data_IF_613126561502
#
_entry.id   IF_613126561502
#
_cell.length_a   1.000
_cell.length_b   1.000
_cell.length_c   1.000
_cell.angle_alpha   90.00
_cell.angle_beta   90.00
_cell.angle_gamma   90.00
#
_symmetry.space_group_name_H-M   'P 1'
#
loop_
_entity.id
_entity.type
_entity.pdbx_description
1 polymer ?
#
# COMPACT_ATOMS: atom_id res chain seq x y z
N UNK A 1 0.25 -12.81 32.96
CA UNK A 1 -0.31 -12.55 31.14
C UNK A 1 0.29 -10.91 31.21
N UNK A 2 0.76 -10.52 30.41
CA UNK A 2 0.88 -8.98 29.51
C UNK A 2 -0.04 -8.95 29.34
N UNK A 3 -0.70 -7.20 29.86
CA UNK A 3 -1.67 -6.84 29.60
C UNK A 3 -1.21 -6.16 27.69
N UNK A 4 -1.42 -5.90 26.40
CA UNK A 4 -1.03 -5.68 25.22
C UNK A 4 -2.37 -4.78 24.23
N UNK A 5 -2.49 -3.75 23.79
CA UNK A 5 -2.82 -3.15 23.25
C UNK A 5 -2.48 -2.71 21.82
N UNK A 6 -3.39 -3.00 20.67
CA UNK A 6 -2.98 -2.64 19.67
C UNK A 6 -3.39 -1.12 19.00
N UNK A 7 -2.17 -0.42 18.45
CA UNK A 7 -2.74 0.72 17.89
C UNK A 7 -4.08 0.76 16.85
N UNK A 8 -4.47 1.82 16.93
CA UNK A 8 -5.77 1.97 16.09
C UNK A 8 -5.15 2.62 14.92
N UNK A 9 -4.20 2.77 14.54
CA UNK A 9 -3.47 3.59 13.31
C UNK A 9 -2.65 2.62 12.57
N UNK A 10 -2.34 1.68 13.16
CA UNK A 10 -1.19 0.52 12.22
C UNK A 10 -1.08 -0.92 13.09
N UNK A 11 -2.10 -0.99 13.74
CA UNK A 11 -2.19 -2.50 14.10
C UNK A 11 -1.02 -3.08 15.11
N UNK A 12 -0.20 -2.47 15.31
CA UNK A 12 1.46 -3.00 16.18
C UNK A 12 0.55 -3.10 17.49
N UNK A 13 0.96 -4.44 18.13
CA UNK A 13 0.90 -5.02 19.43
C UNK A 13 1.83 -4.03 20.27
N UNK A 14 1.21 -3.61 21.19
CA UNK A 14 2.53 -2.94 21.96
C UNK A 14 2.23 -3.05 23.56
N UNK A 15 2.56 -3.12 24.58
CA UNK A 15 2.77 -3.24 25.84
C UNK A 15 1.40 -2.11 26.73
N UNK A 16 0.51 -2.49 27.19
CA UNK A 16 -0.51 -1.60 27.91
C UNK A 16 0.27 -0.30 28.38
N UNK A 17 1.51 -0.34 28.83
CA UNK A 17 2.32 0.74 29.60
C UNK A 17 2.35 1.96 28.47
N UNK A 18 2.30 1.40 27.06
CA UNK A 18 3.01 2.11 26.19
C UNK A 18 2.41 3.52 25.68
N UNK A 19 3.25 4.48 26.26
CA UNK A 19 2.16 6.00 25.84
C UNK A 19 2.10 6.39 24.11
N UNK A 20 3.76 5.41 23.62
CA UNK A 20 3.38 5.96 22.31
C UNK A 20 3.39 4.83 21.36
N UNK A 21 2.91 4.06 20.36
CA UNK A 21 2.93 3.27 19.37
C UNK A 21 4.56 3.02 18.95
N UNK A 22 4.71 1.82 19.10
CA UNK A 22 6.40 1.35 18.93
C UNK A 22 6.60 1.33 17.68
N UNK A 23 5.57 1.64 16.67
CA UNK A 23 6.08 1.27 15.37
C UNK A 23 5.93 2.68 14.44
N UNK A 24 4.50 2.72 14.65
CA UNK A 24 3.90 4.38 14.04
C UNK A 24 4.24 5.85 15.06
N UNK A 25 4.40 5.34 16.29
CA UNK A 25 4.20 6.53 16.94
C UNK A 25 3.16 7.75 17.48
N UNK A 26 1.79 6.90 17.33
CA UNK A 26 0.83 7.56 17.63
C UNK A 26 0.76 7.44 18.94
N UNK A 27 0.15 8.61 19.72
CA UNK A 27 -0.11 8.76 21.02
C UNK A 27 -1.49 7.25 21.68
N UNK A 28 -0.99 6.91 22.14
CA UNK A 28 -2.72 5.99 23.04
C UNK A 28 -3.24 6.92 24.06
N UNK A 29 -4.23 6.95 23.69
CA UNK A 29 -5.21 8.13 24.46
C UNK A 29 -5.33 8.29 25.68
N UNK A 30 -4.95 9.10 26.68
CA UNK A 30 -5.62 8.69 28.08
C UNK A 30 -7.05 9.79 27.73
N UNK A 31 -7.89 9.59 27.55
CA UNK A 31 -9.18 10.23 27.56
C UNK A 31 -9.90 9.71 28.71
N UNK A 32 -9.61 10.17 29.83
CA UNK A 32 -10.46 10.49 30.92
C UNK A 32 -10.77 11.70 31.06
N UNK A 33 -12.43 11.80 29.90
CA UNK A 33 -13.19 12.71 30.50
C UNK A 33 -14.64 12.45 30.24
N UNK A 34 -15.16 11.74 31.24
CA UNK A 34 -16.34 11.72 31.69
C UNK A 34 -16.98 13.00 31.58
N UNK A 35 -18.31 13.37 30.39
CA UNK A 35 -19.49 13.98 31.18
C UNK A 35 -20.21 14.01 30.07
N UNK A 36 -21.82 13.63 30.49
CA UNK A 36 -23.11 13.75 29.81
C UNK A 36 -23.39 12.29 28.69
N UNK A 37 -23.96 11.47 29.13
CA UNK A 37 -24.97 10.56 28.58
C UNK A 37 -25.99 11.67 28.35
N UNK A 38 -26.79 11.23 27.10
CA UNK A 38 -27.88 11.90 26.29
C UNK A 38 -28.20 10.48 26.22
N UNK A 39 -28.93 9.94 27.39
CA UNK A 39 -30.18 8.50 26.26
C UNK A 39 -31.21 9.47 26.31
N UNK A 40 -32.25 8.32 25.14
CA UNK A 40 -32.98 9.26 24.24
C UNK A 40 -34.14 9.19 25.64
N UNK A 41 -34.96 10.24 25.85
CA UNK A 41 -36.14 10.30 26.82
C UNK A 41 -37.07 9.40 26.35
N UNK A 42 -37.46 8.62 26.72
CA UNK A 42 -38.55 7.71 26.74
C UNK A 42 -40.01 8.11 27.22
N UNK A 43 -40.53 9.30 26.46
CA UNK A 43 -41.66 9.30 27.06
C UNK A 43 -42.95 8.15 27.21
N UNK A 44 -43.32 8.16 28.65
CA UNK A 44 -44.36 7.28 28.76
C UNK A 44 -45.77 7.06 28.08
N UNK A 45 -46.21 6.10 27.62
CA UNK A 45 -47.63 6.71 26.78
C UNK A 45 -48.68 6.29 27.49
N UNK A 46 -49.63 6.77 27.74
CA UNK A 46 -50.86 6.45 28.72
C UNK A 46 -51.67 5.38 28.27
N UNK A 47 -52.04 4.10 29.66
CA UNK A 47 -52.99 3.41 29.00
C UNK A 47 -54.34 3.69 29.10
N UNK A 48 -54.97 3.40 28.08
CA UNK A 48 -56.51 2.71 27.84
C UNK A 48 -57.05 1.84 28.72
N UNK A 49 -58.13 1.63 28.84
CA UNK A 49 -58.42 0.36 29.30
C UNK A 49 -58.65 -0.85 29.05
N UNK A 50 -58.86 -2.00 29.26
CA UNK A 50 -58.03 -3.56 28.90
C UNK A 50 -59.63 -4.02 28.33
N UNK A 51 -59.36 -4.59 26.94
CA UNK A 51 -60.51 -5.66 26.76
C UNK A 51 -59.25 -7.16 26.58
N UNK A 52 -60.37 -7.68 27.17
CA UNK A 52 -59.82 -9.51 27.21
C UNK A 52 -59.97 -10.37 26.00
N UNK A 53 -59.30 -10.79 24.82
CA UNK A 53 -58.99 -11.59 23.99
C UNK A 53 -57.98 -11.91 23.66
N UNK A 54 -57.87 -13.19 24.12
CA UNK A 54 -57.20 -14.74 23.98
C UNK A 54 -56.36 -14.55 22.45
N UNK A 55 -54.88 -14.17 22.71
CA UNK A 55 -54.16 -14.42 21.47
C UNK A 55 -52.84 -15.57 22.35
N UNK A 56 -52.75 -16.24 21.61
CA UNK A 56 -51.65 -17.91 21.93
C UNK A 56 -50.50 -17.08 22.11
N UNK A 57 -49.27 -17.36 22.51
CA UNK A 57 -47.89 -16.48 22.61
C UNK A 57 -47.40 -17.33 21.33
N UNK A 58 -47.10 -16.36 20.53
CA UNK A 58 -45.92 -16.52 19.72
C UNK A 58 -45.13 -16.64 19.59
N UNK A 59 -44.63 -17.84 19.31
CA UNK A 59 -42.86 -18.05 19.24
C UNK A 59 -42.22 -17.01 18.91
N UNK A 60 -41.49 -16.08 19.50
CA UNK A 60 -40.59 -15.54 19.12
C UNK A 60 -39.23 -16.29 18.16
N UNK A 61 -38.68 -15.84 17.11
CA UNK A 61 -37.31 -17.01 16.99
C UNK A 61 -36.21 -16.33 17.73
N UNK A 62 -35.54 -17.33 17.91
CA UNK A 62 -34.31 -17.06 18.87
C UNK A 62 -33.82 -15.87 18.41
N UNK A 63 -33.41 -14.51 19.53
CA UNK A 63 -32.51 -13.60 19.14
C UNK A 63 -31.08 -13.95 18.69
N UNK A 64 -31.04 -13.84 17.58
CA UNK A 64 -29.99 -14.08 16.74
C UNK A 64 -28.87 -12.86 17.01
N UNK A 65 -27.95 -13.06 17.86
CA UNK A 65 -26.93 -12.08 18.26
C UNK A 65 -26.20 -11.37 16.92
N UNK A 66 -26.07 -10.25 17.21
CA UNK A 66 -25.04 -9.45 16.15
C UNK A 66 -23.84 -10.26 15.52
N UNK A 67 -23.35 -10.77 15.00
CA UNK A 67 -22.23 -11.43 14.88
C UNK A 67 -21.06 -10.05 14.49
N UNK A 68 -20.77 -9.94 15.48
CA UNK A 68 -19.36 -8.88 15.54
C UNK A 68 -18.38 -9.09 14.90
N UNK A 69 -17.94 -9.28 13.56
CA UNK A 69 -17.15 -9.36 13.11
C UNK A 69 -16.01 -8.84 13.62
N UNK A 70 -14.91 -9.44 14.00
CA UNK A 70 -13.94 -9.21 14.36
C UNK A 70 -12.89 -8.11 13.57
N UNK A 71 -12.64 -6.99 14.19
CA UNK A 71 -11.90 -6.13 13.20
C UNK A 71 -10.75 -6.68 12.68
N UNK A 72 -10.34 -6.54 11.19
CA UNK A 72 -9.88 -7.45 10.50
C UNK A 72 -8.52 -6.93 11.26
N UNK A 73 -7.15 -7.88 10.99
CA UNK A 73 -6.12 -7.55 11.59
C UNK A 73 -5.05 -6.42 11.41
N UNK A 74 -5.01 -5.14 12.02
CA UNK A 74 -4.67 -4.49 11.20
C UNK A 74 -3.59 -4.37 10.66
N UNK A 75 -3.45 -3.88 9.05
CA UNK A 75 -2.37 -4.52 8.49
C UNK A 75 -0.77 -3.78 8.45
N UNK A 76 0.17 -4.59 8.45
CA UNK A 76 1.39 -3.82 9.15
C UNK A 76 1.90 -3.59 8.03
N UNK A 77 1.79 -2.19 7.37
CA UNK A 77 2.57 -1.49 6.47
C UNK A 77 4.48 -1.61 6.13
N UNK A 78 4.91 -1.70 4.87
CA UNK A 78 6.09 -2.14 4.62
C UNK A 78 6.35 -0.29 4.73
N UNK A 79 7.75 -0.16 5.57
CA UNK A 79 8.77 1.08 5.78
C UNK A 79 9.44 1.11 4.55
N UNK A 80 10.20 2.35 4.93
CA UNK A 80 11.15 2.79 3.98
C UNK A 80 12.05 1.32 2.91
N UNK A 81 12.93 1.29 4.28
CA UNK A 81 14.11 0.72 3.97
C UNK A 81 13.56 -1.34 3.68
N UNK A 82 12.83 -1.72 3.99
CA UNK A 82 12.11 -3.00 3.32
C UNK A 82 11.63 -2.94 1.70
N UNK A 83 11.20 -1.73 1.39
CA UNK A 83 10.83 -1.00 0.00
C UNK A 83 11.68 -0.90 -0.63
N UNK A 84 13.38 -0.86 0.08
CA UNK A 84 14.42 -0.30 -0.69
C UNK A 84 15.19 -1.46 -0.98
N UNK A 85 15.31 -2.45 0.16
CA UNK A 85 15.61 -3.81 -0.07
C UNK A 85 15.01 -4.33 -1.13
N UNK A 86 13.70 -4.49 -1.42
CA UNK A 86 12.76 -4.77 -2.31
C UNK A 86 13.02 -3.93 -3.77
N UNK A 87 13.61 -2.97 -4.51
CA UNK A 87 14.15 -2.38 -4.98
C UNK A 87 15.24 -2.73 -5.68
N UNK A 88 15.93 -3.40 -5.10
CA UNK A 88 17.81 -3.70 -5.13
C UNK A 88 17.01 -4.67 -5.55
N UNK A 89 16.49 -6.07 -5.26
CA UNK A 89 16.34 -7.25 -5.60
C UNK A 89 15.37 -7.22 -7.24
N UNK A 90 14.52 -6.60 -7.21
CA UNK A 90 13.77 -6.71 -8.39
C UNK A 90 14.41 -5.50 -9.47
N UNK A 91 15.87 -4.56 -9.04
CA UNK A 91 17.07 -4.31 -9.97
C UNK A 91 17.84 -5.01 -10.48
N UNK A 92 18.11 -6.13 -9.70
CA UNK A 92 18.74 -7.21 -10.28
C UNK A 92 17.84 -8.29 -10.78
N UNK A 93 16.88 -8.38 -10.11
CA UNK A 93 16.09 -9.30 -11.34
C UNK A 93 15.72 -8.93 -12.77
N UNK A 94 15.53 -7.43 -12.61
CA UNK A 94 15.37 -6.64 -13.76
C UNK A 94 16.88 -6.65 -14.48
N UNK A 95 17.92 -6.67 -14.24
CA UNK A 95 19.32 -6.22 -14.44
C UNK A 95 19.61 -7.73 -15.37
N UNK A 96 19.15 -8.47 -15.02
CA UNK A 96 19.64 -9.86 -15.56
C UNK A 96 19.02 -10.51 -16.63
N UNK A 97 17.96 -9.42 -16.99
CA UNK A 97 17.40 -9.39 -18.63
C UNK A 97 17.88 -8.49 -19.20
N UNK A 98 17.67 -7.23 -18.67
CA UNK A 98 18.06 -6.02 -19.54
C UNK A 98 19.11 -5.66 -19.80
N UNK A 99 19.97 -6.16 -18.83
CA UNK A 99 21.74 -5.25 -19.00
C UNK A 99 22.72 -6.46 -20.68
N UNK A 100 22.65 -7.66 -20.88
CA UNK A 100 22.58 -8.73 -21.62
C UNK A 100 22.31 -7.76 -23.29
N UNK A 101 20.64 -7.46 -23.34
CA UNK A 101 19.86 -6.90 -24.25
C UNK A 101 20.26 -5.79 -24.43
N UNK A 102 20.43 -4.80 -23.44
CA UNK A 102 21.07 -3.44 -23.79
C UNK A 102 22.35 -3.52 -24.41
N UNK A 103 23.19 -4.38 -24.08
CA UNK A 103 25.13 -4.44 -24.48
C UNK A 103 24.77 -5.04 -26.02
N UNK A 104 23.91 -5.73 -26.35
CA UNK A 104 23.60 -6.54 -27.67
C UNK A 104 23.49 -4.64 -27.90
N UNK A 105 22.53 -4.54 -28.07
CA UNK A 105 21.63 -3.35 -29.05
C UNK A 105 22.68 -2.17 -28.88
N UNK A 106 23.17 -2.03 -27.86
CA UNK A 106 24.20 -0.93 -27.68
C UNK A 106 25.24 -1.50 -29.11
N UNK A 107 26.18 -2.51 -29.05
CA UNK A 107 27.15 -2.59 -30.27
C UNK A 107 26.59 -2.83 -31.25
N UNK A 108 25.50 -3.34 -31.95
CA UNK A 108 24.11 -3.25 -32.86
C UNK A 108 24.33 -1.67 -33.47
N UNK A 109 24.10 -0.82 -32.29
CA UNK A 109 23.71 0.69 -32.71
C UNK A 109 25.35 0.64 -33.09
N UNK A 110 25.96 0.64 -32.52
CA UNK A 110 27.38 0.96 -32.46
C UNK A 110 28.01 0.73 -34.00
N UNK A 111 28.06 -0.26 -34.33
CA UNK A 111 28.17 -1.08 -35.47
C UNK A 111 27.63 -0.41 -36.59
N UNK A 112 26.06 -0.53 -36.54
CA UNK A 112 25.40 0.40 -37.49
C UNK A 112 25.55 2.08 -37.56
N UNK A 113 25.73 2.43 -37.20
CA UNK A 113 26.31 3.81 -36.60
C UNK A 113 27.52 4.25 -38.00
N UNK A 114 28.62 3.16 -37.44
CA UNK A 114 29.69 3.10 -37.86
C UNK A 114 29.92 2.94 -39.55
N UNK A 115 28.73 1.96 -39.81
CA UNK A 115 28.56 1.97 -41.48
C UNK A 115 27.99 2.66 -42.06
N UNK A 116 27.40 3.60 -41.45
CA UNK A 116 26.67 4.65 -42.59
C UNK A 116 27.45 5.84 -41.88
N UNK A 117 28.94 6.23 -41.99
CA UNK A 117 29.51 7.49 -40.97
C UNK A 117 29.09 8.34 -40.26
N UNK A 118 27.96 7.71 -39.25
CA UNK A 118 27.34 8.58 -38.22
C UNK A 118 28.68 9.15 -37.55
N UNK A 119 28.92 10.66 -37.01
CA UNK A 119 29.50 11.00 -36.34
C UNK A 119 29.20 10.12 -34.76
N UNK A 120 30.33 10.39 -33.92
CA UNK A 120 30.18 9.60 -33.03
C UNK A 120 29.25 9.97 -32.16
N UNK A 121 28.90 11.41 -31.75
CA UNK A 121 28.12 12.29 -30.98
C UNK A 121 26.54 11.57 -31.37
N UNK A 122 26.20 11.25 -32.93
CA UNK A 122 25.34 10.59 -33.51
C UNK A 122 25.17 9.60 -32.91
N UNK A 123 25.95 8.53 -33.08
CA UNK A 123 26.10 7.22 -32.77
C UNK A 123 25.25 7.15 -31.03
N UNK A 124 26.05 7.71 -30.13
CA UNK A 124 26.14 8.15 -28.71
C UNK A 124 24.46 8.90 -28.37
N UNK A 125 24.29 9.26 -29.10
CA UNK A 125 22.83 9.91 -28.76
C UNK A 125 21.75 9.33 -29.35
N UNK A 126 21.52 8.34 -29.99
CA UNK A 126 20.61 7.26 -30.63
C UNK A 126 20.94 6.33 -29.43
N UNK A 127 21.80 5.86 -29.05
CA UNK A 127 22.12 4.71 -28.04
C UNK A 127 21.83 5.24 -26.68
N UNK A 128 21.93 6.55 -26.30
CA UNK A 128 21.69 6.80 -25.15
C UNK A 128 19.97 6.80 -25.09
N UNK A 129 19.56 7.53 -25.86
CA UNK A 129 17.61 7.52 -26.15
C UNK A 129 16.95 5.52 -26.11
N UNK A 130 17.94 5.03 -27.27
CA UNK A 130 17.19 3.68 -27.56
C UNK A 130 17.00 3.00 -25.75
N UNK A 131 18.61 2.85 -25.07
CA UNK A 131 18.75 2.64 -24.32
C UNK A 131 17.63 2.99 -22.85
N UNK A 132 17.99 4.30 -22.74
CA UNK A 132 16.80 5.34 -21.62
C UNK A 132 15.28 4.83 -21.94
N UNK A 133 15.14 4.92 -23.40
CA UNK A 133 13.55 4.46 -23.08
C UNK A 133 13.02 3.00 -22.98
N UNK A 134 14.65 2.24 -23.57
CA UNK A 134 14.05 0.68 -23.43
C UNK A 134 14.16 0.41 -21.74
N UNK A 135 15.26 0.92 -20.93
CA UNK A 135 14.99 1.06 -18.86
C UNK A 135 13.78 1.61 -18.71
N UNK A 136 13.26 2.62 -19.22
CA UNK A 136 11.87 2.92 -18.82
C UNK A 136 10.53 2.17 -19.38
N UNK A 137 10.55 1.84 -20.49
CA UNK A 137 9.44 0.66 -20.73
C UNK A 137 9.37 -0.57 -19.55
N UNK A 138 10.72 -1.42 -19.76
CA UNK A 138 10.85 -2.17 -19.24
C UNK A 138 10.27 -2.27 -17.30
N UNK A 139 10.87 -1.30 -17.25
CA UNK A 139 10.40 -1.14 -15.63
C UNK A 139 9.14 -0.43 -15.61
N UNK A 140 8.33 -0.12 -16.14
CA UNK A 140 7.14 0.72 -16.11
C UNK A 140 5.82 -0.62 -16.19
N UNK A 141 6.48 -1.06 -17.41
CA UNK A 141 5.46 -2.81 -17.64
C UNK A 141 5.58 -3.81 -16.79
N UNK A 142 6.84 -4.20 -16.23
CA UNK A 142 7.21 -4.78 -15.13
C UNK A 142 6.50 -4.70 -13.68
N UNK A 143 6.59 -2.99 -12.98
CA UNK A 143 5.99 -2.93 -12.09
C UNK A 143 4.80 -3.04 -12.12
N UNK A 144 4.07 -2.31 -13.27
CA UNK A 144 2.61 -2.19 -13.43
C UNK A 144 1.84 -3.24 -13.36
N UNK A 145 2.65 -4.10 -14.90
CA UNK A 145 1.65 -5.26 -14.76
C UNK A 145 1.74 -6.32 -13.56
N UNK A 146 2.74 -6.36 -13.05
CA UNK A 146 3.06 -7.25 -11.38
C UNK A 146 2.23 -6.69 -10.41
N UNK A 147 2.55 -5.35 -9.76
CA UNK A 147 1.36 -5.13 -8.86
C UNK A 147 0.01 -4.88 -9.12
N UNK A 148 -0.41 -4.69 -10.53
CA UNK A 148 -1.95 -5.05 -10.88
C UNK A 148 -2.44 -6.81 -11.30
N UNK A 149 -1.44 -7.26 -11.00
CA UNK A 149 -1.89 -9.19 -11.16
C UNK A 149 -2.19 -9.45 -9.58
N UNK A 150 -2.93 -10.03 -9.78
CA UNK A 150 -3.10 -11.31 -8.79
C UNK A 150 -1.87 -11.68 -7.74
N UNK A 151 -1.24 -11.51 -7.85
CA UNK A 151 0.31 -11.18 -6.87
C UNK A 151 0.58 -10.09 -6.19
N UNK A 152 -0.20 -9.02 -6.97
CA UNK A 152 -0.09 -7.30 -5.97
C UNK A 152 1.13 -6.71 -5.66
N UNK A 153 2.61 -7.62 -6.21
CA UNK A 153 3.63 -7.30 -5.73
C UNK A 153 4.72 -7.52 -7.19
N UNK A 154 5.56 -6.94 -7.05
CA UNK A 154 6.88 -7.16 -7.83
C UNK A 154 7.65 -8.67 -7.21
N UNK A 155 8.79 -8.96 -8.06
CA UNK A 155 9.55 -10.10 -7.56
C UNK A 155 9.84 -10.07 -5.85
N UNK A 156 11.24 -8.95 -5.80
CA UNK A 156 11.44 -8.23 -4.88
C UNK A 156 10.25 -8.07 -3.91
N UNK A 157 9.44 -7.61 -4.04
CA UNK A 157 8.47 -7.00 -2.96
C UNK A 157 7.78 -8.73 -2.62
N UNK A 158 7.84 -9.35 -3.72
CA UNK A 158 7.19 -10.65 -3.00
C UNK A 158 8.19 -11.38 -1.66
N UNK A 159 9.30 -11.03 -2.09
CA UNK A 159 10.53 -12.13 -1.49
C UNK A 159 10.47 -11.78 -0.03
N UNK A 160 10.16 -10.28 0.29
CA UNK A 160 10.12 -9.64 1.34
C UNK A 160 8.58 -9.95 1.85
N UNK A 161 7.64 -10.77 1.30
CA UNK A 161 6.12 -10.38 1.89
C UNK A 161 5.28 -8.84 1.59
N UNK A 162 6.20 -8.25 0.84
CA UNK A 162 5.13 -7.24 0.39
C UNK A 162 4.06 -7.05 -0.52
N UNK A 163 2.59 -6.55 -0.31
CA UNK A 163 2.01 -6.51 -1.11
C UNK A 163 1.57 -4.81 -1.51
N UNK A 164 1.07 -4.54 -2.92
CA UNK A 164 0.65 -3.49 -2.93
C UNK A 164 -1.15 -3.17 -2.92
N UNK A 165 -1.65 -2.50 -2.63
CA UNK A 165 -3.09 -2.15 -2.56
C UNK A 165 -3.43 -1.05 -2.63
N UNK A 166 -4.97 -0.83 -2.99
CA UNK A 166 -5.40 0.69 -2.82
C UNK A 166 -5.56 0.99 -1.48
N UNK A 167 -6.31 1.97 -0.99
CA UNK A 167 -6.42 2.48 0.26
C UNK A 167 -7.21 1.26 1.36
N UNK A 168 -8.16 0.57 0.61
CA UNK A 168 -9.24 -0.21 0.78
C UNK A 168 -8.78 -1.78 1.25
N UNK A 169 -7.21 -1.66 0.95
CA UNK A 169 -6.50 -3.65 0.68
C UNK A 169 -7.01 -4.19 -0.18
N UNK A 170 -7.28 -3.36 -1.46
CA UNK A 170 -7.74 -3.98 -2.85
C UNK A 170 -7.09 -4.15 -3.39
N UNK A 171 -6.89 -5.10 -4.87
CA UNK A 171 -5.95 -4.74 -5.92
C UNK A 171 -6.42 -3.54 -6.73
N UNK A 172 -5.03 -2.93 -7.04
CA UNK A 172 -4.89 -1.96 -7.93
C UNK A 172 -5.47 -2.01 -9.37
N UNK A 173 -5.80 -1.43 -10.23
CA UNK A 173 -5.83 -1.57 -11.58
C UNK A 173 -4.72 -1.13 -12.35
N UNK A 174 -4.51 -1.96 -13.12
CA UNK A 174 -3.12 -1.32 -14.40
C UNK A 174 -2.72 0.33 -14.34
N UNK A 175 -4.00 1.01 -14.14
CA UNK A 175 -3.76 2.69 -14.86
C UNK A 175 -3.43 3.07 -13.35
N UNK A 176 -4.05 2.59 -12.77
CA UNK A 176 -3.38 3.26 -10.99
C UNK A 176 -1.91 2.79 -10.94
N UNK A 177 -1.62 1.26 -11.48
CA UNK A 177 0.13 1.00 -11.12
C UNK A 177 0.88 1.88 -12.02
N UNK A 178 0.36 2.40 -12.90
CA UNK A 178 1.21 3.21 -14.06
C UNK A 178 1.16 4.37 -13.53
N UNK A 179 0.27 5.26 -13.30
CA UNK A 179 0.41 6.40 -12.61
C UNK A 179 1.47 6.88 -11.38
N UNK A 180 1.00 5.08 -10.22
CA UNK A 180 1.89 5.44 -9.50
C UNK A 180 3.49 5.20 -9.72
N UNK A 181 3.49 4.77 -10.86
CA UNK A 181 4.89 4.34 -11.42
C UNK A 181 5.46 5.89 -12.26
N UNK A 182 4.87 6.36 -13.29
CA UNK A 182 5.10 8.10 -13.49
C UNK A 182 5.36 8.60 -12.45
N UNK A 183 4.43 8.45 -11.40
CA UNK A 183 4.70 9.33 -10.07
C UNK A 183 5.69 9.18 -9.17
N UNK A 184 6.65 8.02 -9.29
CA UNK A 184 7.86 7.99 -9.03
C UNK A 184 9.15 8.72 -9.80
N UNK A 185 8.91 9.34 -10.72
CA UNK A 185 9.68 10.31 -11.59
C UNK A 185 9.55 12.02 -10.60
N UNK A 186 8.43 11.70 -10.39
CA UNK A 186 8.51 13.73 -9.57
C UNK A 186 9.42 13.07 -8.39
N UNK A 187 9.13 11.74 -7.58
CA UNK A 187 9.92 11.74 -6.60
C UNK A 187 10.94 11.27 -6.51
N UNK A 188 11.72 11.22 -8.00
CA UNK A 188 13.17 11.60 -8.59
C UNK A 188 13.30 12.86 -8.31
N UNK A 189 13.23 13.79 -9.16
CA UNK A 189 12.85 15.15 -9.70
C UNK A 189 13.32 15.67 -8.12
N UNK A 190 12.97 15.39 -6.81
CA UNK A 190 12.89 16.15 -5.85
C UNK A 190 13.71 15.06 -4.64
N UNK A 191 15.07 14.78 -5.52
CA UNK A 191 16.10 14.21 -4.41
C UNK A 191 15.74 12.98 -3.76
N UNK A 192 14.43 12.17 -4.33
CA UNK A 192 14.28 10.61 -4.00
C UNK A 192 13.72 11.18 -2.69
N UNK A 193 13.48 12.70 -1.61
CA UNK A 193 12.97 12.91 -0.86
C UNK A 193 11.27 12.20 -0.94
N UNK A 194 10.71 11.91 -1.79
CA UNK A 194 9.09 11.47 -1.84
C UNK A 194 9.25 10.30 -1.92
N UNK A 195 10.20 9.25 -1.72
CA UNK A 195 10.31 7.97 -1.14
C UNK A 195 11.11 7.88 0.01
N UNK A 196 11.78 8.74 0.65
CA UNK A 196 12.10 8.63 2.10
C UNK A 196 10.55 9.26 3.07
N UNK A 197 9.49 9.86 2.59
CA UNK A 197 8.47 10.11 3.10
C UNK A 197 7.68 8.97 3.77
N UNK A 198 8.03 7.37 3.34
CA UNK A 198 7.33 6.32 3.55
C UNK A 198 8.19 5.80 4.91
N UNK A 199 8.97 6.71 5.68
CA UNK A 199 9.59 6.34 6.48
C UNK A 199 8.82 6.91 8.07
N UNK A 200 8.59 8.33 7.71
CA UNK A 200 8.02 9.13 8.75
C UNK A 200 6.32 9.18 8.25
N UNK A 201 5.69 8.94 7.84
CA UNK A 201 3.94 8.57 7.06
C UNK A 201 3.66 7.90 7.91
N UNK A 202 1.96 8.23 8.62
CA UNK A 202 1.27 7.43 9.25
C UNK A 202 1.20 6.15 9.08
N UNK A 203 0.82 5.75 7.69
CA UNK A 203 0.69 4.44 6.68
C UNK A 203 1.41 4.43 5.97
N UNK A 204 3.23 4.89 6.39
CA UNK A 204 4.33 4.97 5.44
C UNK A 204 4.10 5.05 4.27
N UNK A 205 3.54 5.63 3.61
CA UNK A 205 2.91 6.15 2.06
C UNK A 205 4.34 6.71 1.57
N UNK A 206 4.96 6.58 0.68
CA UNK A 206 5.37 7.75 -0.31
C UNK A 206 4.45 8.19 -1.17
N UNK A 207 5.64 9.46 -1.85
CA UNK A 207 5.08 10.43 -2.87
C UNK A 207 3.83 9.75 -3.37
N UNK A 208 4.72 8.95 -3.92
CA UNK A 208 4.04 8.15 -5.49
C UNK A 208 2.90 7.78 -5.06
N UNK A 209 3.04 7.14 -3.94
CA UNK A 209 1.66 6.09 -3.36
C UNK A 209 0.35 6.95 -3.23
N UNK A 210 0.50 8.35 -2.11
CA UNK A 210 -0.37 9.05 -2.04
C UNK A 210 -0.96 9.48 -3.39
N UNK A 211 -0.36 9.47 -4.28
CA UNK A 211 -0.61 10.24 -5.51
C UNK A 211 -1.64 9.09 -6.36
N UNK A 212 -1.18 7.72 -6.40
CA UNK A 212 -1.84 6.69 -6.61
C UNK A 212 -2.79 6.36 -5.55
N UNK A 213 -3.26 6.59 -4.73
CA UNK A 213 -4.17 6.34 -3.67
C UNK A 213 -3.72 4.73 -3.44
N UNK A 214 -2.78 4.62 -2.58
CA UNK A 214 -1.96 3.11 -2.68
C UNK A 214 -1.51 3.14 -1.66
N UNK A 215 -1.39 1.75 -0.93
CA UNK A 215 -0.94 1.49 0.79
C UNK A 215 0.29 0.39 0.02
N UNK A 216 1.78 0.00 0.51
CA UNK A 216 2.16 -1.21 0.73
C UNK A 216 2.28 -1.93 2.27
N UNK A 217 1.71 -3.13 2.18
CA UNK A 217 1.38 -3.81 3.67
C UNK A 217 2.20 -5.19 3.36
N UNK A 218 2.64 -5.76 4.24
CA UNK A 218 3.49 -6.86 4.39
C UNK A 218 1.91 -8.22 4.95
N UNK A 219 2.18 -8.92 4.03
CA UNK A 219 1.71 -10.33 4.45
C UNK A 219 2.03 -11.31 4.96
N UNK A 220 1.36 -11.47 6.31
CA UNK A 220 2.12 -12.60 7.73
C UNK A 220 2.06 -13.78 6.98
#
# INVERSE_FOLDING_TARGET
MTDVIYCNRCGTQNSALAKFCANCGSPFGSETTATAAIGPEVTPRPQGPADPATAAPSEQPPYAAPVYSSPAPAARYGGFWIRFVAAIIDALALGIVVWPVSGMLALMIGVAGGRVDMPGIGIHLVRGIVIWTMFLCAGWIYEAAMESSSKQATLGKMALRLKVTDEHGSRISFARASARYFSKILSRMILMIGYIMAGFTARKQALHDMIAGTLVVRTQ
#
